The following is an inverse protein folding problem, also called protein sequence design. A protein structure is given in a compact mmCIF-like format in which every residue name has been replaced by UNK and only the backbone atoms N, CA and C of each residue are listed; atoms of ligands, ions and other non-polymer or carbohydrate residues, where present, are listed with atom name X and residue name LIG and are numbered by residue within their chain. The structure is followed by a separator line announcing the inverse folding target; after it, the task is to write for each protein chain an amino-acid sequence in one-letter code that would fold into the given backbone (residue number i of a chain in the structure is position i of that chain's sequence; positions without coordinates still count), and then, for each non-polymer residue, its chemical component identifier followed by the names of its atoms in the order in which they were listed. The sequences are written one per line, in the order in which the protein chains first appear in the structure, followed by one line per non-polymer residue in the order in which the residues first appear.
data_IF_999146796297
#
_entry.id   IF_999146796297
#
_cell.length_a   1.000
_cell.length_b   1.000
_cell.length_c   1.000
_cell.angle_alpha   90.00
_cell.angle_beta   90.00
_cell.angle_gamma   90.00
#
_symmetry.space_group_name_H-M   'P 1'
#
loop_
_entity.id
_entity.type
_entity.pdbx_description
1 polymer ?
#
# COMPACT_ATOMS: atom_id res chain seq x y z
N UNK A 1 -7.19 -23.95 -27.49
CA UNK A 1 -7.37 -24.13 -26.23
C UNK A 1 -7.54 -22.76 -26.19
N UNK A 2 -8.46 -21.80 -26.11
CA UNK A 2 -8.52 -20.47 -25.82
C UNK A 2 -8.07 -20.40 -24.56
N UNK A 3 -6.61 -20.15 -23.78
CA UNK A 3 -6.36 -19.21 -22.37
C UNK A 3 -7.79 -18.35 -22.07
N UNK A 4 -8.31 -19.14 -20.92
CA UNK A 4 -9.12 -18.25 -19.85
C UNK A 4 -8.37 -16.84 -19.75
N UNK A 5 -8.43 -16.34 -20.24
CA UNK A 5 -7.68 -14.78 -20.12
C UNK A 5 -8.14 -14.25 -18.75
N UNK A 6 -9.05 -14.59 -18.45
CA UNK A 6 -9.93 -13.91 -16.82
C UNK A 6 -8.93 -14.88 -16.23
N UNK A 7 -9.13 -15.68 -16.09
CA UNK A 7 -8.17 -16.79 -15.25
C UNK A 7 -6.73 -16.03 -15.11
N UNK A 8 -5.86 -16.30 -16.24
CA UNK A 8 -4.41 -15.26 -16.33
C UNK A 8 -4.65 -14.04 -15.74
N UNK A 9 -5.73 -13.01 -15.96
CA UNK A 9 -5.67 -11.82 -15.07
C UNK A 9 -5.18 -11.82 -13.93
N UNK A 10 -6.69 -12.50 -13.43
CA UNK A 10 -6.72 -13.27 -11.66
C UNK A 10 -5.01 -13.25 -11.15
N UNK A 11 -4.62 -14.50 -11.79
CA UNK A 11 -3.31 -14.75 -11.25
C UNK A 11 -2.33 -13.49 -11.16
N UNK A 12 -2.57 -12.94 -12.09
CA UNK A 12 -1.55 -12.18 -12.29
C UNK A 12 -1.53 -10.58 -11.24
N UNK A 13 -2.92 -10.43 -11.33
CA UNK A 13 -3.40 -9.37 -10.26
C UNK A 13 -2.72 -10.25 -8.65
N UNK A 14 -3.36 -11.36 -8.30
CA UNK A 14 -3.45 -12.25 -7.64
C UNK A 14 -1.79 -12.27 -6.69
N UNK A 15 -0.46 -12.17 -7.76
CA UNK A 15 0.70 -12.37 -7.29
C UNK A 15 1.32 -10.71 -7.44
N UNK A 16 0.50 -9.77 -7.78
CA UNK A 16 0.68 -8.26 -7.94
C UNK A 16 0.76 -7.40 -6.33
N UNK A 17 -0.84 -8.38 -5.79
CA UNK A 17 -1.66 -7.84 -4.72
C UNK A 17 -0.47 -8.53 -3.26
N UNK A 18 -0.42 -9.78 -3.31
CA UNK A 18 0.44 -10.51 -2.10
C UNK A 18 2.00 -9.78 -2.70
N UNK A 19 2.49 -9.21 -3.79
CA UNK A 19 4.17 -8.54 -3.86
C UNK A 19 4.15 -7.19 -2.75
N UNK A 20 2.98 -6.59 -2.99
CA UNK A 20 2.64 -5.46 -2.04
C UNK A 20 2.58 -5.88 -1.21
N UNK A 21 1.99 -6.65 -0.30
CA UNK A 21 2.15 -7.43 1.10
C UNK A 21 3.96 -7.54 1.55
N UNK A 22 4.67 -7.96 0.73
CA UNK A 22 5.93 -8.16 1.17
C UNK A 22 6.89 -6.65 1.15
N UNK A 23 6.72 -5.70 -0.05
CA UNK A 23 7.21 -4.59 0.12
C UNK A 23 6.80 -3.56 1.01
N UNK A 24 5.58 -3.40 1.46
CA UNK A 24 4.80 -3.51 2.10
C UNK A 24 5.82 -3.07 3.33
N UNK A 25 5.98 -4.53 4.02
CA UNK A 25 6.84 -5.32 4.88
C UNK A 25 8.11 -5.12 5.16
N UNK A 26 8.58 -4.61 3.81
CA UNK A 26 9.95 -4.30 3.70
C UNK A 26 9.97 -2.56 3.86
N UNK A 27 9.23 -2.03 3.38
CA UNK A 27 9.20 -0.41 4.08
C UNK A 27 9.02 -0.19 5.41
N UNK A 28 8.46 -1.34 6.20
CA UNK A 28 8.34 -1.17 7.75
C UNK A 28 9.36 -1.66 8.50
N UNK A 29 10.62 -2.46 7.83
CA UNK A 29 11.47 -2.90 8.10
C UNK A 29 12.68 -1.52 7.94
N UNK A 30 13.09 -1.05 6.77
CA UNK A 30 13.96 -0.19 6.23
C UNK A 30 13.63 1.15 7.84
N UNK A 31 12.05 1.64 7.99
CA UNK A 31 11.44 2.41 8.87
C UNK A 31 12.12 1.84 10.21
N UNK A 32 12.37 0.92 10.52
CA UNK A 32 12.81 0.59 12.25
C UNK A 32 13.79 0.80 11.98
N UNK A 33 14.81 0.15 11.31
CA UNK A 33 16.16 0.44 11.11
C UNK A 33 16.60 1.48 10.63
N UNK A 34 16.30 2.23 10.45
CA UNK A 34 16.56 4.11 10.03
C UNK A 34 16.69 4.43 10.97
N UNK A 35 15.06 4.54 11.84
CA UNK A 35 14.92 4.50 13.20
C UNK A 35 15.98 4.47 14.42
N UNK A 36 15.81 3.12 14.52
CA UNK A 36 16.96 2.15 15.28
C UNK A 36 18.21 2.71 15.52
N UNK A 37 18.76 3.36 13.88
CA UNK A 37 20.27 4.02 13.50
C UNK A 37 20.05 5.33 14.41
N UNK A 38 18.88 6.09 13.70
CA UNK A 38 19.22 7.61 14.15
C UNK A 38 19.22 7.88 15.53
N UNK A 39 18.52 6.99 16.32
CA UNK A 39 18.63 6.63 17.73
C UNK A 39 19.96 6.30 18.54
N UNK A 40 20.34 5.33 17.79
CA UNK A 40 21.79 5.00 18.96
C UNK A 40 23.00 5.92 17.98
N UNK A 41 23.08 6.29 17.41
CA UNK A 41 24.09 7.39 16.61
C UNK A 41 23.45 9.32 17.75
N UNK A 42 22.82 9.00 17.90
CA UNK A 42 22.42 10.42 18.50
C UNK A 42 21.86 11.57 17.64
N UNK A 43 21.78 11.33 15.89
CA UNK A 43 21.13 12.36 15.03
C UNK A 43 20.02 12.59 15.49
N UNK A 44 20.16 14.27 14.89
CA UNK A 44 19.00 15.75 15.26
C UNK A 44 17.84 14.42 14.83
N UNK A 45 17.06 15.10 15.91
CA UNK A 45 15.70 14.68 15.76
C UNK A 45 14.78 14.63 14.87
N UNK A 46 14.97 15.89 13.93
CA UNK A 46 14.05 16.06 12.68
C UNK A 46 14.38 15.63 11.66
N UNK A 47 15.65 14.81 11.88
CA UNK A 47 15.60 14.07 10.24
C UNK A 47 15.06 12.56 10.70
N UNK A 48 14.55 12.07 11.59
CA UNK A 48 14.65 10.83 11.29
C UNK A 48 12.55 10.85 11.42
N UNK A 49 12.45 11.98 11.86
CA UNK A 49 10.72 12.17 12.28
C UNK A 49 10.37 12.58 10.63
N UNK A 50 10.96 13.25 9.84
CA UNK A 50 10.70 13.39 8.23
C UNK A 50 10.72 11.71 7.97
N UNK A 51 12.23 11.69 7.82
CA UNK A 51 11.92 10.12 7.32
C UNK A 51 10.90 9.41 7.43
N UNK A 52 10.59 8.87 8.92
CA UNK A 52 9.50 8.04 8.73
C UNK A 52 8.12 8.90 8.77
N UNK A 53 7.76 9.79 8.59
CA UNK A 53 6.47 10.37 7.77
C UNK A 53 6.85 10.14 5.76
N UNK A 54 8.00 10.20 5.55
CA UNK A 54 7.91 9.70 3.86
C UNK A 54 7.74 7.93 3.68
N UNK A 55 8.45 6.97 5.14
CA UNK A 55 8.03 5.96 5.10
C UNK A 55 6.45 5.37 4.86
N UNK A 56 5.65 6.32 5.78
CA UNK A 56 4.39 6.17 5.93
C UNK A 56 3.86 6.49 5.03
N UNK A 57 3.79 7.80 4.08
CA UNK A 57 3.44 8.08 3.43
C UNK A 57 3.39 6.84 1.89
N UNK A 58 4.71 6.55 1.94
CA UNK A 58 5.25 5.46 0.62
C UNK A 58 4.14 3.92 0.89
N UNK A 59 4.64 3.86 2.29
CA UNK A 59 2.85 2.80 1.96
C UNK A 59 1.89 2.91 2.25
N UNK A 60 1.37 4.02 2.33
CA UNK A 60 -0.14 4.37 1.90
C UNK A 60 -0.50 3.85 0.57
N UNK A 61 0.51 4.77 0.12
CA UNK A 61 0.00 4.44 -1.60
C UNK A 61 0.94 2.96 -2.34
N UNK A 62 1.16 2.54 -1.49
CA UNK A 62 1.65 0.92 -1.61
C UNK A 62 -0.09 0.55 -1.43
N UNK A 63 -0.20 0.39 -0.24
CA UNK A 63 -1.93 -0.05 0.22
C UNK A 63 -2.69 0.41 -0.52
N UNK A 64 -2.84 1.93 -1.52
CA UNK A 64 -4.03 2.48 -2.39
C UNK A 64 -3.90 1.49 -3.41
N UNK A 65 -2.72 1.06 -4.03
CA UNK A 65 -2.70 0.26 -5.74
C UNK A 65 -2.65 -1.22 -4.90
N UNK A 66 -2.50 -1.25 -3.94
CA UNK A 66 -2.64 -2.79 -3.48
C UNK A 66 -4.40 -3.14 -3.21
N UNK A 67 -5.39 -2.10 -2.88
CA UNK A 67 -6.85 -1.94 -2.77
C UNK A 67 -7.25 -2.06 -3.71
N UNK A 68 -6.85 -1.06 -5.09
CA UNK A 68 -7.33 -1.40 -6.28
C UNK A 68 -7.18 -2.59 -6.95
N UNK A 69 -5.89 -3.33 -7.07
CA UNK A 69 -5.92 -4.62 -7.46
C UNK A 69 -7.53 -5.26 -6.61
N UNK A 70 -7.37 -5.60 -5.28
CA UNK A 70 -8.49 -5.91 -4.87
C UNK A 70 -9.69 -5.97 -5.29
N UNK A 71 -10.08 -4.77 -5.39
CA UNK A 71 -11.39 -4.55 -6.25
C UNK A 71 -11.31 -4.95 -7.33
N UNK A 72 -10.63 -5.04 -8.25
CA UNK A 72 -10.34 -5.72 -9.43
C UNK A 72 -10.49 -7.19 -9.39
N UNK A 73 -9.88 -7.63 -8.36
CA UNK A 73 -9.56 -9.50 -8.27
C UNK A 73 -11.18 -10.18 -8.06
N UNK A 74 -11.66 -9.30 -7.35
CA UNK A 74 -12.99 -9.79 -6.78
C UNK A 74 -14.12 -10.13 -7.67
N UNK A 75 -14.15 -8.55 -8.63
CA UNK A 75 -14.84 -8.55 -10.14
C UNK A 75 -14.50 -10.36 -10.87
N UNK A 76 -13.39 -10.08 -11.12
CA UNK A 76 -12.67 -11.41 -12.13
C UNK A 76 -12.90 -12.50 -11.45
N UNK A 77 -12.56 -12.99 -9.70
CA UNK A 77 -13.16 -14.47 -9.28
C UNK A 77 -14.75 -13.94 -9.26
N UNK A 78 -15.71 -13.06 -9.21
CA UNK A 78 -16.84 -13.05 -9.44
C UNK A 78 -17.42 -14.10 -11.27
N UNK A 79 -16.66 -13.08 -11.69
CA UNK A 79 -17.04 -14.05 -12.98
C UNK A 79 -16.33 -15.05 -13.59
N UNK A 80 -15.37 -15.17 -12.99
CA UNK A 80 -15.07 -17.03 -12.77
C UNK A 80 -15.79 -17.93 -12.85
N UNK A 81 -16.42 -17.65 -11.30
CA UNK A 81 -17.42 -18.85 -10.76
C UNK A 81 -18.72 -18.43 -11.37
N UNK A 82 -19.44 -17.29 -12.12
CA UNK A 82 -20.66 -17.62 -12.99
C UNK A 82 -20.17 -18.01 -14.72
N UNK A 83 -18.92 -18.41 -14.95
CA UNK A 83 -18.70 -19.03 -16.40
C UNK A 83 -19.25 -17.91 -16.95
N UNK A 84 -18.89 -16.25 -16.54
CA UNK A 84 -19.36 -15.29 -17.39
C UNK A 84 -18.42 -14.95 -18.35
N UNK A 85 -18.80 -14.47 -19.35
CA UNK A 85 -18.16 -13.72 -20.34
C UNK A 85 -17.60 -12.47 -19.81
N UNK A 86 -16.71 -11.94 -18.98
CA UNK A 86 -16.63 -10.68 -18.80
C UNK A 86 -15.76 -10.26 -19.48
N UNK A 87 -14.86 -8.59 -19.61
CA UNK A 87 -14.27 -8.61 -20.83
C UNK A 87 -13.20 -8.48 -19.76
N UNK A 88 -11.69 -9.03 -20.31
CA UNK A 88 -10.57 -9.24 -19.27
C UNK A 88 -9.85 -7.42 -19.78
N UNK A 89 -8.66 -7.83 -18.60
CA UNK A 89 -7.96 -6.18 -18.84
C UNK A 89 -8.71 -4.93 -18.80
N UNK A 90 -9.28 -4.90 -17.74
CA UNK A 90 -10.53 -3.44 -17.76
C UNK A 90 -9.99 -3.21 -16.57
N UNK A 91 -8.93 -3.26 -15.64
CA UNK A 91 -7.95 -2.84 -15.09
C UNK A 91 -8.06 -1.36 -14.85
N UNK A 92 -7.43 -0.67 -15.61
CA UNK A 92 -7.08 0.57 -15.93
C UNK A 92 -7.86 1.42 -16.11
N UNK A 93 -9.48 0.61 -17.23
CA UNK A 93 -10.08 1.61 -17.62
C UNK A 93 -11.55 1.82 -16.53
N UNK A 94 -11.75 0.94 -15.91
CA UNK A 94 -12.87 0.63 -14.47
C UNK A 94 -12.06 2.05 -13.43
N UNK A 95 -10.66 1.89 -13.04
CA UNK A 95 -10.03 3.18 -12.86
C UNK A 95 -10.39 4.43 -12.84
N UNK A 96 -10.03 4.95 -14.44
CA UNK A 96 -10.22 5.91 -15.10
C UNK A 96 -11.50 6.39 -14.79
N UNK A 97 -12.29 5.37 -14.93
CA UNK A 97 -13.90 5.99 -14.84
C UNK A 97 -14.08 6.65 -13.79
N UNK A 98 -13.27 6.25 -12.12
CA UNK A 98 -13.57 6.72 -10.93
C UNK A 98 -12.59 7.71 -10.77
N UNK A 99 -11.92 7.87 -10.90
CA UNK A 99 -10.38 8.30 -10.43
C UNK A 99 -10.37 9.90 -11.08
N UNK A 100 -11.37 10.60 -11.40
CA UNK A 100 -11.49 11.85 -12.49
C UNK A 100 -11.25 13.06 -11.35
N UNK A 101 -10.89 12.94 -10.40
CA UNK A 101 -10.99 14.12 -9.75
C UNK A 101 -9.21 13.82 -8.79
N UNK A 102 -8.22 14.75 -8.61
CA UNK A 102 -7.06 14.39 -8.23
C UNK A 102 -7.49 14.74 -6.29
N UNK A 103 -8.41 15.42 -5.74
CA UNK A 103 -8.62 15.43 -4.82
C UNK A 103 -9.10 14.03 -4.52
N UNK A 104 -9.66 12.92 -4.65
CA UNK A 104 -10.35 11.82 -4.68
C UNK A 104 -9.23 11.41 -4.43
N UNK A 105 -8.13 11.09 -4.93
CA UNK A 105 -6.96 10.61 -4.96
C UNK A 105 -6.20 10.43 -4.15
N UNK A 106 -5.85 12.06 -3.64
CA UNK A 106 -5.41 12.20 -2.58
C UNK A 106 -5.96 11.97 -1.35
N UNK A 107 -7.79 11.93 -0.85
CA UNK A 107 -8.55 11.34 0.00
C UNK A 107 -8.31 9.59 -0.19
N UNK A 108 -7.95 9.19 -1.38
CA UNK A 108 -7.99 7.86 -1.21
C UNK A 108 -6.13 7.34 -0.40
N UNK A 109 -5.49 8.14 -0.96
CA UNK A 109 -4.24 8.01 -0.07
C UNK A 109 -3.93 8.09 1.24
N UNK A 110 -4.52 9.21 1.74
CA UNK A 110 -5.03 9.93 3.45
C UNK A 110 -5.94 8.21 4.00
N UNK A 111 -6.78 7.96 3.40
CA UNK A 111 -7.78 6.69 4.13
C UNK A 111 -6.68 5.29 4.37
N UNK A 112 -5.96 5.34 3.40
CA UNK A 112 -5.01 4.08 3.30
C UNK A 112 -3.99 4.23 4.36
N UNK A 113 -3.40 5.70 4.59
CA UNK A 113 -2.10 5.52 5.61
C UNK A 113 -2.95 5.54 7.20
N UNK A 114 -4.10 5.76 7.77
CA UNK A 114 -5.12 5.63 8.47
C UNK A 114 -5.44 4.17 8.74
N UNK A 115 -4.69 3.58 8.10
CA UNK A 115 -5.65 1.92 8.01
C UNK A 115 -4.40 1.07 9.67
N UNK A 116 -5.30 0.71 10.50
CA UNK A 116 -4.22 0.58 12.04
C UNK A 116 -3.51 -0.47 11.42
N UNK A 117 -3.31 -1.45 10.14
CA UNK A 117 -2.20 -1.89 9.92
C UNK A 117 -1.06 -1.31 9.10
N UNK A 118 -1.32 -0.18 8.93
CA UNK A 118 -0.27 0.96 8.46
C UNK A 118 0.17 2.12 9.16
N UNK A 119 -0.92 2.37 10.09
CA UNK A 119 -0.48 3.31 10.92
C UNK A 119 0.33 3.12 12.08
N UNK A 120 0.25 2.12 13.07
CA UNK A 120 0.67 1.32 13.98
C UNK A 120 1.82 1.05 14.12
N UNK A 121 2.50 0.89 13.07
CA UNK A 121 4.28 0.95 12.77
C UNK A 121 4.97 2.46 12.71
N UNK A 122 4.54 2.93 12.02
CA UNK A 122 4.86 4.37 12.27
C UNK A 122 4.36 5.32 13.27
N UNK A 123 3.48 5.21 13.91
CA UNK A 123 2.99 5.94 15.24
C UNK A 123 3.73 5.68 16.31
N UNK A 124 3.93 4.56 16.64
CA UNK A 124 5.17 4.09 17.67
C UNK A 124 6.34 4.59 17.18
N UNK A 125 7.00 4.19 16.25
CA UNK A 125 8.50 4.69 15.65
C UNK A 125 8.52 6.22 16.19
N UNK A 126 7.57 7.44 15.04
CA UNK A 126 7.33 8.36 16.18
C UNK A 126 7.83 8.93 17.22
N UNK A 127 7.14 7.95 18.52
CA UNK A 127 6.27 8.43 19.24
C UNK A 127 7.93 7.66 19.84
N UNK A 128 8.47 6.89 19.73
CA UNK A 128 9.89 6.71 20.22
C UNK A 128 10.65 7.74 20.27
N UNK A 129 10.87 8.18 18.90
CA UNK A 129 11.94 9.18 17.98
C UNK A 129 11.92 10.61 19.17
N UNK A 130 10.12 10.99 19.21
CA UNK A 130 10.07 11.62 20.35
C UNK A 130 9.84 11.77 21.89
N UNK A 131 9.84 10.38 22.69
CA UNK A 131 10.43 10.20 23.79
C UNK A 131 11.80 10.38 24.02
N UNK A 132 12.79 10.03 22.94
CA UNK A 132 13.98 10.62 23.35
C UNK A 132 14.53 12.25 23.14
N UNK A 133 13.87 12.58 23.37
CA UNK A 133 14.22 14.50 24.03
C UNK A 133 13.82 14.86 25.41
N UNK A 134 13.39 13.59 25.82
CA UNK A 134 13.21 13.47 27.35
C UNK A 134 14.04 12.90 28.23
N UNK A 135 15.14 12.00 27.35
CA UNK A 135 16.45 11.00 27.88
C UNK A 135 17.78 11.93 27.80
#
# INVERSE_FOLDING_TARGET
MATDYLSLEWQTLQNQFDSYEKYSLLIKLVAIFTTSFALGFEFNLFVPVLMVGVFWLQDGIWKTFQGRFESRLLIVEAALAANHNETGCQFNQQYQQTANSGVGLIKEYLKQCLRPTVMYPYVVLLGLTLSSLWW
#
